data_IF_765025143379
#
_entry.id   IF_765025143379
#
_cell.length_a   1.000
_cell.length_b   1.000
_cell.length_c   1.000
_cell.angle_alpha   90.00
_cell.angle_beta   90.00
_cell.angle_gamma   90.00
#
_symmetry.space_group_name_H-M   'P 1'
#
loop_
_entity.id
_entity.type
_entity.pdbx_description
1 polymer ?
#
# COMPACT_ATOMS: atom_id res chain seq x y z
N UNK A 1 -1.87 -6.25 19.40
CA UNK A 1 -0.68 -6.28 18.27
C UNK A 1 -0.90 -7.31 17.38
N UNK A 2 -1.16 -7.05 16.07
CA UNK A 2 -1.40 -8.32 15.00
C UNK A 2 0.41 -9.11 14.70
N UNK A 3 0.12 -9.91 14.51
CA UNK A 3 1.03 -10.99 14.02
C UNK A 3 1.44 -10.65 12.67
N UNK A 4 2.85 -10.73 12.17
CA UNK A 4 3.26 -10.42 11.02
C UNK A 4 2.58 -11.47 10.03
N UNK A 5 1.70 -12.05 10.38
CA UNK A 5 1.18 -13.03 8.97
C UNK A 5 -0.19 -12.68 9.22
N UNK A 6 -0.76 -11.97 10.13
CA UNK A 6 -2.11 -11.42 9.46
C UNK A 6 -2.10 -9.82 9.25
N UNK A 7 -0.74 -9.26 9.47
CA UNK A 7 -0.35 -7.78 8.86
C UNK A 7 -0.14 -8.11 7.02
N UNK A 8 0.61 -9.56 6.74
CA UNK A 8 0.29 -9.85 5.48
C UNK A 8 -0.76 -9.91 4.81
N UNK A 9 -1.84 -10.93 5.69
CA UNK A 9 -3.13 -10.84 4.74
C UNK A 9 -3.91 -9.47 4.42
N UNK A 10 -3.80 -8.92 5.75
CA UNK A 10 -4.15 -7.10 5.70
C UNK A 10 -3.47 -6.25 4.09
N UNK A 11 -2.14 -6.68 4.19
CA UNK A 11 -1.78 -5.91 3.50
C UNK A 11 -2.24 -6.77 1.84
N UNK A 12 -2.56 -7.94 1.68
CA UNK A 12 -2.99 -8.61 0.48
C UNK A 12 -4.37 -8.79 0.02
N UNK A 13 -5.25 -8.04 1.01
CA UNK A 13 -6.62 -7.92 1.13
C UNK A 13 -6.33 -6.27 -0.29
N UNK A 14 -5.77 -5.40 0.61
CA UNK A 14 -5.73 -4.60 -0.58
C UNK A 14 -4.60 -4.41 -1.53
N UNK A 15 -4.13 -5.42 -2.24
CA UNK A 15 -3.09 -5.75 -3.05
C UNK A 15 -4.12 -5.69 -4.10
N UNK A 16 -4.03 -4.97 -5.28
CA UNK A 16 -5.13 -4.86 -6.66
C UNK A 16 -3.95 -4.40 -7.57
N UNK A 17 -3.80 -5.13 -8.40
CA UNK A 17 -2.94 -4.77 -9.88
C UNK A 17 -3.62 -4.22 -10.73
N UNK A 18 -3.09 -2.78 -11.57
CA UNK A 18 -3.74 -1.80 -12.09
C UNK A 18 -3.31 -1.17 -13.36
N UNK A 19 -3.32 -1.24 -14.51
CA UNK A 19 -3.22 -0.82 -15.59
C UNK A 19 -3.89 0.70 -15.36
N UNK A 20 -3.41 1.84 -15.09
CA UNK A 20 -3.98 3.35 -15.56
C UNK A 20 -3.73 3.72 -17.11
N UNK A 21 -4.38 5.02 -17.75
CA UNK A 21 -3.84 5.40 -18.29
C UNK A 21 -2.31 6.20 -18.38
N UNK A 22 -1.81 5.89 -19.98
CA UNK A 22 -0.66 6.54 -20.31
C UNK A 22 0.88 5.37 -19.58
N UNK A 23 0.48 3.78 -19.68
CA UNK A 23 1.03 3.09 -19.23
C UNK A 23 1.34 3.43 -17.67
N UNK A 24 0.69 3.82 -16.89
CA UNK A 24 0.75 3.96 -15.75
C UNK A 24 0.34 2.86 -14.75
N UNK A 25 0.89 2.59 -13.75
CA UNK A 25 0.27 1.37 -13.21
C UNK A 25 -0.28 1.92 -11.62
N UNK A 26 -0.51 0.93 -11.08
CA UNK A 26 -1.30 1.51 -9.36
C UNK A 26 -1.61 0.13 -8.59
N UNK A 27 -1.28 -0.22 -7.45
CA UNK A 27 -1.84 -1.54 -6.87
C UNK A 27 -0.90 -2.63 -6.88
N UNK A 28 0.15 -2.65 -7.52
CA UNK A 28 1.34 -3.63 -7.53
C UNK A 28 1.65 -3.90 -6.20
N UNK A 29 1.86 -3.33 -5.36
CA UNK A 29 2.48 -3.04 -4.25
C UNK A 29 1.59 -2.94 -3.22
N UNK A 30 1.31 -3.81 -1.89
CA UNK A 30 0.22 -3.29 -0.58
C UNK A 30 1.07 -3.38 0.76
N UNK A 31 0.42 -2.52 1.55
CA UNK A 31 1.52 -2.08 2.67
C UNK A 31 0.43 -2.21 3.70
N UNK A 32 0.56 -2.75 4.63
CA UNK A 32 -0.51 -2.95 6.51
C UNK A 32 0.92 -2.54 7.63
N UNK A 33 0.39 -0.92 7.95
CA UNK A 33 1.07 -0.28 8.84
C UNK A 33 0.38 -0.56 10.20
N UNK A 34 0.63 -0.94 11.08
CA UNK A 34 0.37 -1.05 12.63
C UNK A 34 1.09 0.04 13.83
N UNK A 35 0.57 0.90 14.08
CA UNK A 35 0.63 1.85 15.21
C UNK A 35 0.84 0.99 16.34
N UNK A 36 1.90 1.61 17.61
CA UNK A 36 2.20 1.33 19.28
C UNK A 36 0.74 1.37 19.50
N UNK A 37 -0.65 2.07 18.99
CA UNK A 37 -2.02 2.20 19.58
C UNK A 37 -2.47 0.94 18.79
N UNK A 38 -2.16 -0.23 18.16
CA UNK A 38 -2.77 -0.88 17.14
C UNK A 38 -3.69 -0.88 16.13
N UNK A 39 -3.86 0.47 15.78
CA UNK A 39 -4.53 1.12 14.42
C UNK A 39 -3.81 0.20 13.76
N UNK A 40 -4.59 0.42 12.81
CA UNK A 40 -3.81 -0.86 11.34
C UNK A 40 -4.44 0.73 10.36
N UNK A 41 -3.38 0.75 9.48
CA UNK A 41 -3.89 1.50 8.34
C UNK A 41 -2.78 0.81 7.04
N UNK A 42 -3.62 1.17 5.48
CA UNK A 42 -3.58 0.45 4.41
C UNK A 42 -2.85 1.16 3.18
N UNK A 43 -2.18 1.05 2.68
CA UNK A 43 -1.65 1.73 1.44
C UNK A 43 -1.69 0.60 0.22
N UNK A 44 -1.31 1.60 -1.09
CA UNK A 44 -0.93 0.69 -2.16
C UNK A 44 -0.11 1.46 -2.81
N UNK A 45 0.59 1.36 -3.69
CA UNK A 45 2.00 1.77 -4.36
C UNK A 45 0.75 2.53 -5.68
N UNK A 46 1.80 3.54 -6.44
CA UNK A 46 1.48 4.39 -7.49
C UNK A 46 2.45 4.41 -8.11
N UNK A 47 2.55 4.10 -9.13
CA UNK A 47 4.08 4.16 -10.46
C UNK A 47 3.67 5.27 -11.54
N UNK A 48 3.95 6.12 -12.20
CA UNK A 48 3.71 7.11 -13.24
C UNK A 48 4.66 7.48 -13.70
N UNK A 49 4.33 7.84 -14.95
CA UNK A 49 5.70 8.56 -15.73
C UNK A 49 6.49 9.52 -14.82
N UNK A 50 7.49 9.73 -16.00
CA UNK A 50 8.59 10.40 -15.05
C UNK A 50 8.87 10.60 -13.79
N UNK A 51 8.94 9.00 -13.00
CA UNK A 51 9.62 9.68 -11.88
C UNK A 51 8.97 9.56 -10.60
N UNK A 52 7.75 10.11 -11.19
CA UNK A 52 6.86 10.22 -9.99
C UNK A 52 5.61 8.86 -9.56
N UNK A 53 5.06 8.80 -8.64
CA UNK A 53 4.47 7.88 -7.98
C UNK A 53 5.45 7.81 -6.83
N UNK A 54 4.39 7.12 -5.47
CA UNK A 54 4.75 6.88 -4.47
C UNK A 54 4.69 5.56 -3.94
N UNK A 55 5.61 4.61 -2.97
CA UNK A 55 5.47 3.42 -2.53
C UNK A 55 4.30 3.45 -1.32
N UNK A 56 3.96 1.53 -1.20
CA UNK A 56 2.69 1.18 -0.87
C UNK A 56 3.11 1.78 0.90
N UNK A 57 4.02 2.18 1.56
CA UNK A 57 4.53 2.33 3.14
C UNK A 57 4.13 4.06 2.83
N UNK A 58 4.42 4.53 1.92
CA UNK A 58 4.32 5.83 2.01
C UNK A 58 3.11 6.35 1.78
N UNK A 59 2.21 5.60 1.19
CA UNK A 59 0.72 5.73 1.47
C UNK A 59 -0.38 5.05 2.34
N UNK A 60 0.60 4.16 3.18
CA UNK A 60 -0.05 3.63 4.56
C UNK A 60 0.29 4.82 5.93
N UNK A 61 1.43 5.21 5.38
CA UNK A 61 1.71 6.80 6.53
C UNK A 61 0.53 8.19 6.15
N UNK A 62 0.87 8.14 4.95
CA UNK A 62 -0.91 9.40 4.51
C UNK A 62 -1.85 8.87 5.26
N UNK A 63 -2.46 7.56 5.24
CA UNK A 63 -3.71 7.69 5.72
C UNK A 63 -3.71 7.00 7.48
N UNK A 64 -2.81 7.18 7.88
CA UNK A 64 -2.80 7.59 9.30
C UNK A 64 -3.54 8.68 10.00
#
# INVERSE_FOLDING_TARGET
>A
MLSNHELILRARAVLNPRRLSRENTAGDVACALQTAAGNVFLGVCIDVGSGMGFCAEHAAIAAM
#
